data_IF_414900265409
#
_entry.id   IF_414900265409
#
_cell.length_a   1.000
_cell.length_b   1.000
_cell.length_c   1.000
_cell.angle_alpha   90.00
_cell.angle_beta   90.00
_cell.angle_gamma   90.00
#
_symmetry.space_group_name_H-M   'P 1'
#
loop_
_entity.id
_entity.type
_entity.pdbx_description
1 polymer ?
#
# COMPACT_ATOMS: atom_id res chain seq x y z
N UNK A 1 -0.89 -2.14 16.42
CA UNK A 1 -1.04 -1.60 14.58
C UNK A 1 -0.29 -2.83 13.76
N UNK A 2 -0.45 -3.08 12.92
CA UNK A 2 -0.11 -3.73 12.38
C UNK A 2 1.08 -3.07 11.43
N UNK A 3 2.29 -3.86 11.52
CA UNK A 3 3.83 -3.54 11.92
C UNK A 3 4.39 -3.48 10.02
N UNK A 4 5.14 -2.37 9.72
CA UNK A 4 5.51 -2.82 7.90
C UNK A 4 6.97 -3.48 8.11
N UNK A 5 6.89 -4.39 7.19
CA UNK A 5 8.11 -5.32 6.96
C UNK A 5 8.79 -4.73 5.18
N UNK A 6 8.46 -3.97 4.94
CA UNK A 6 9.19 -3.80 3.57
C UNK A 6 8.39 -4.39 2.14
N UNK A 7 7.39 -5.54 2.91
CA UNK A 7 6.82 -6.24 1.38
C UNK A 7 6.06 -5.34 1.24
N UNK A 8 5.73 -5.23 -0.28
CA UNK A 8 5.08 -4.63 -1.06
C UNK A 8 3.27 -4.95 -1.18
N UNK A 9 3.08 -6.19 -0.83
CA UNK A 9 2.11 -6.82 -0.42
C UNK A 9 1.56 -5.67 1.21
N UNK A 10 2.34 -5.39 2.09
CA UNK A 10 1.94 -5.25 2.97
C UNK A 10 1.87 -3.66 3.08
N UNK A 11 2.77 -2.60 2.12
CA UNK A 11 2.72 -1.13 2.35
C UNK A 11 1.13 -0.54 2.14
N UNK A 12 0.11 -1.01 1.34
CA UNK A 12 -0.57 -0.99 0.88
C UNK A 12 -1.99 -0.65 2.34
N UNK A 13 -1.70 -1.87 3.26
CA UNK A 13 -2.27 -1.93 4.17
C UNK A 13 -1.51 -0.84 5.63
N UNK A 14 -0.19 -0.88 5.35
CA UNK A 14 0.12 0.04 6.20
C UNK A 14 -0.16 1.63 6.04
N UNK A 15 -0.09 2.20 5.04
CA UNK A 15 -0.42 3.39 4.28
C UNK A 15 -1.67 3.84 4.44
N UNK A 16 -2.64 2.62 4.32
CA UNK A 16 -4.10 2.96 4.75
C UNK A 16 -4.45 3.44 6.13
N UNK A 17 -3.41 2.96 6.83
CA UNK A 17 -3.86 2.82 8.82
C UNK A 17 -3.48 4.00 8.85
N UNK A 18 -1.74 4.57 8.20
CA UNK A 18 -1.01 5.23 9.10
C UNK A 18 -1.42 6.49 8.34
N UNK A 19 -1.85 6.85 7.21
CA UNK A 19 -2.58 7.89 6.61
C UNK A 19 -3.23 8.93 7.56
N UNK A 20 -4.22 8.18 8.01
CA UNK A 20 -5.40 9.20 9.14
C UNK A 20 -4.50 9.71 10.34
N UNK A 21 -2.89 9.59 10.33
CA UNK A 21 -2.16 10.16 11.36
C UNK A 21 -1.21 10.81 10.73
N UNK A 22 -0.81 10.71 9.39
CA UNK A 22 0.31 11.39 8.84
C UNK A 22 -1.24 13.04 8.05
N UNK A 23 -2.35 12.88 7.65
CA UNK A 23 -3.18 13.86 7.48
C UNK A 23 -3.85 14.97 8.48
N UNK A 24 -3.27 13.98 9.88
CA UNK A 24 -4.10 14.89 11.15
C UNK A 24 -2.99 16.18 11.51
N UNK A 25 -3.50 17.03 11.34
CA UNK A 25 -2.56 18.58 11.58
C UNK A 25 -2.59 18.94 12.91
N UNK A 26 -3.43 17.85 13.56
CA UNK A 26 -3.39 18.40 15.62
C UNK A 26 -2.55 17.72 15.26
N UNK A 27 -1.75 16.52 15.06
CA UNK A 27 -0.62 15.73 15.74
C UNK A 27 0.84 16.28 14.82
N UNK A 28 1.41 16.56 16.15
CA UNK A 28 2.86 17.63 15.81
C UNK A 28 4.00 16.40 14.94
N UNK A 29 4.31 16.87 14.30
CA UNK A 29 5.55 16.04 13.52
C UNK A 29 6.52 15.17 13.91
N UNK A 30 6.97 15.60 15.70
CA UNK A 30 7.83 14.50 16.38
C UNK A 30 6.72 13.50 16.48
N UNK A 31 5.74 13.26 16.84
CA UNK A 31 4.66 12.79 17.34
C UNK A 31 4.74 11.80 16.22
N UNK A 32 4.14 12.56 15.44
CA UNK A 32 4.01 11.21 13.91
C UNK A 32 5.27 10.57 13.40
N UNK A 33 6.48 11.15 13.76
CA UNK A 33 7.86 10.45 13.47
C UNK A 33 7.97 9.29 14.59
N UNK A 34 7.62 9.52 15.77
CA UNK A 34 7.33 7.96 16.71
C UNK A 34 6.35 6.93 16.16
N UNK A 35 5.27 7.76 16.08
CA UNK A 35 3.98 6.83 15.22
C UNK A 35 4.58 5.50 13.83
N UNK A 36 5.71 6.67 13.17
CA UNK A 36 6.42 6.16 11.97
C UNK A 36 7.22 4.91 12.72
N UNK A 37 8.13 5.13 13.09
CA UNK A 37 9.32 3.78 14.22
C UNK A 37 8.14 3.10 15.12
N UNK A 38 6.99 3.55 15.70
CA UNK A 38 6.66 2.23 16.11
C UNK A 38 5.41 1.38 14.83
N UNK A 39 5.52 1.92 14.05
CA UNK A 39 4.84 1.04 13.18
C UNK A 39 5.67 -0.09 12.27
N UNK A 40 7.03 0.34 12.03
CA UNK A 40 7.67 -0.53 11.44
C UNK A 40 8.10 -1.70 12.18
N UNK A 41 8.16 -2.49 11.25
CA UNK A 41 8.39 -4.53 11.64
C UNK A 41 10.04 -4.47 11.81
N UNK A 42 10.29 -4.72 13.36
CA UNK A 42 11.30 -5.02 13.77
C UNK A 42 12.65 -5.65 12.87
N UNK A 43 13.75 -5.44 12.66
CA UNK A 43 15.16 -6.13 11.65
C UNK A 43 14.42 -5.74 10.67
N UNK A 44 13.61 -4.81 9.96
CA UNK A 44 13.53 -4.70 8.33
C UNK A 44 13.64 -3.60 7.58
N UNK A 45 13.76 -3.61 6.61
CA UNK A 45 14.30 -2.49 5.89
C UNK A 45 13.76 -1.69 5.48
N UNK A 46 12.41 -1.35 6.28
CA UNK A 46 11.42 -0.38 5.97
C UNK A 46 12.25 0.36 7.75
N UNK A 47 11.88 -0.37 8.84
CA UNK A 47 12.73 -0.21 10.16
C UNK A 47 14.02 0.83 9.69
N UNK A 48 15.08 -0.05 9.11
CA UNK A 48 16.30 0.49 9.38
C UNK A 48 16.58 1.57 8.32
N UNK A 49 15.28 1.96 7.24
CA UNK A 49 15.31 3.14 6.53
C UNK A 49 15.02 4.38 7.91
N UNK A 50 13.31 3.99 8.26
CA UNK A 50 12.98 4.96 9.07
C UNK A 50 14.03 5.87 10.43
N UNK A 51 15.03 4.18 11.03
CA UNK A 51 15.56 4.88 12.11
C UNK A 51 16.92 5.31 11.65
N UNK A 52 17.11 5.48 10.35
CA UNK A 52 18.51 6.44 9.63
C UNK A 52 18.30 7.65 10.16
N UNK A 53 17.26 8.66 10.03
CA UNK A 53 16.54 9.34 10.47
C UNK A 53 17.23 10.05 11.91
N UNK A 54 17.57 10.94 12.17
CA UNK A 54 17.22 11.25 13.72
C UNK A 54 15.88 12.29 14.25
N UNK A 55 15.35 11.31 15.07
CA UNK A 55 14.26 11.24 16.11
C UNK A 55 13.97 13.02 16.14
N UNK A 56 13.61 13.52 15.70
CA UNK A 56 13.97 15.39 15.42
C UNK A 56 12.22 15.16 14.24
N UNK A 57 11.62 16.40 14.39
CA UNK A 57 10.67 17.00 13.77
C UNK A 57 10.54 17.30 12.23
N UNK A 58 11.66 18.24 12.06
CA UNK A 58 12.51 18.46 10.69
C UNK A 58 12.44 17.01 9.91
N UNK A 59 12.64 16.11 10.40
CA UNK A 59 13.21 14.77 9.92
C UNK A 59 11.57 13.99 9.63
N UNK A 60 10.69 14.17 9.70
CA UNK A 60 9.39 13.54 9.40
C UNK A 60 9.09 13.21 8.03
N UNK A 61 9.21 14.83 7.33
CA UNK A 61 8.63 14.85 6.05
C UNK A 61 9.79 14.15 5.25
N UNK A 62 10.86 13.60 5.90
CA UNK A 62 12.15 13.45 4.68
C UNK A 62 11.87 11.84 4.68
N UNK A 63 11.75 11.43 6.28
CA UNK A 63 11.65 10.13 6.57
C UNK A 63 10.63 9.63 6.03
N UNK A 64 9.29 10.33 5.81
CA UNK A 64 7.60 9.41 5.27
C UNK A 64 8.20 9.23 3.71
N UNK A 65 8.87 10.45 2.98
CA UNK A 65 8.97 10.78 1.44
C UNK A 65 10.00 9.38 0.90
N UNK A 66 11.29 9.76 1.76
CA UNK A 66 11.83 8.19 1.44
C UNK A 66 11.38 6.85 1.81
N UNK A 67 10.34 6.76 2.71
CA UNK A 67 9.50 5.47 2.86
C UNK A 67 8.65 5.49 1.69
N UNK A 68 8.26 6.39 1.19
CA UNK A 68 7.22 6.63 0.04
C UNK A 68 8.11 5.85 -1.18
N UNK A 69 9.12 6.40 -1.12
CA UNK A 69 9.33 6.62 -2.24
C UNK A 69 10.24 4.78 -2.57
N UNK A 70 10.86 4.50 -1.88
CA UNK A 70 11.55 3.42 -1.81
C UNK A 70 10.23 1.92 -1.69
N UNK A 71 9.05 2.02 -1.35
CA UNK A 71 8.29 1.20 -0.98
C UNK A 71 7.28 1.38 -2.05
N UNK A 72 6.16 2.13 -1.84
CA UNK A 72 5.84 2.75 -2.96
C UNK A 72 5.78 1.98 -4.51
N UNK A 73 5.90 0.98 -4.66
CA UNK A 73 5.99 0.29 -5.90
C UNK A 73 4.61 0.51 -6.73
N UNK A 74 4.15 1.40 -7.17
CA UNK A 74 3.15 1.90 -8.01
C UNK A 74 3.18 0.84 -9.86
N UNK A 75 4.46 0.56 -9.98
CA UNK A 75 4.31 -0.24 -11.00
C UNK A 75 4.19 -1.61 -10.55
N UNK A 76 4.64 -2.34 -10.11
CA UNK A 76 4.33 -3.74 -9.30
C UNK A 76 2.89 -3.73 -8.72
N UNK A 77 2.22 -2.98 -8.19
CA UNK A 77 0.93 -3.17 -8.34
C UNK A 77 0.30 -3.22 -9.37
N UNK A 78 0.49 -2.31 -10.61
CA UNK A 78 -0.37 -2.22 -11.86
C UNK A 78 0.21 -3.63 -12.31
N UNK A 79 1.26 -4.00 -12.30
CA UNK A 79 1.55 -5.36 -12.41
C UNK A 79 0.73 -6.16 -12.06
N UNK A 80 0.71 -6.64 -10.72
CA UNK A 80 -0.23 -7.58 -10.03
C UNK A 80 -1.41 -7.36 -10.23
N UNK A 81 -2.16 -6.08 -10.58
CA UNK A 81 -4.03 -6.45 -10.78
C UNK A 81 -4.04 -6.79 -12.33
N UNK A 82 -2.75 -6.14 -13.27
CA UNK A 82 -2.78 -7.12 -14.52
C UNK A 82 -3.08 -8.46 -14.32
N UNK A 83 -1.77 -8.80 -13.75
CA UNK A 83 -1.83 -10.44 -13.95
C UNK A 83 -3.19 -11.13 -13.19
N UNK A 84 -3.54 -10.40 -12.34
CA UNK A 84 -4.64 -11.04 -11.26
C UNK A 84 -5.91 -10.76 -12.13
N UNK A 85 -6.40 -9.69 -13.17
CA UNK A 85 -7.09 -9.72 -14.19
C UNK A 85 -7.07 -11.08 -15.39
N UNK A 86 -6.15 -11.08 -16.26
CA UNK A 86 -5.27 -12.31 -16.76
C UNK A 86 -5.91 -13.53 -16.42
N UNK A 87 -5.10 -13.93 -15.00
CA UNK A 87 -5.78 -14.87 -14.67
C UNK A 87 -7.07 -15.66 -14.31
N UNK A 88 -7.71 -14.24 -13.87
CA UNK A 88 -9.20 -14.58 -14.36
C UNK A 88 -9.89 -14.92 -15.84
N UNK A 89 -9.18 -14.21 -16.76
CA UNK A 89 -9.91 -14.51 -18.06
C UNK A 89 -9.36 -15.97 -18.00
N UNK A 90 -8.02 -16.23 -18.18
CA UNK A 90 -7.81 -17.61 -18.28
C UNK A 90 -8.17 -18.75 -17.74
N UNK A 91 -8.68 -18.22 -16.69
CA UNK A 91 -9.25 -19.62 -15.46
C UNK A 91 -10.97 -19.84 -16.30
N UNK A 92 -11.20 -18.45 -16.58
CA UNK A 92 -12.58 -18.72 -17.44
C UNK A 92 -12.82 -19.84 -18.60
N UNK A 93 -11.83 -18.78 -19.80
CA UNK A 93 -11.53 -19.85 -20.30
C UNK A 93 -11.00 -21.19 -20.94
N UNK A 94 -10.35 -21.24 -19.96
CA UNK A 94 -9.73 -22.84 -19.46
C UNK A 94 -11.26 -24.07 -18.74
N UNK A 95 -11.76 -23.36 -18.06
CA UNK A 95 -12.75 -24.32 -17.38
C UNK A 95 -14.15 -24.60 -18.78
N UNK A 96 -13.90 -24.24 -19.60
CA UNK A 96 -14.38 -24.76 -20.82
C UNK A 96 -15.87 -24.31 -20.47
N UNK A 97 -17.19 -24.36 -21.03
CA UNK A 97 -18.87 -24.10 -20.83
C UNK A 97 -19.47 -24.62 -19.84
N UNK A 98 -18.39 -25.36 -18.71
CA UNK A 98 -19.44 -25.66 -17.81
C UNK A 98 -19.39 -24.37 -16.51
N UNK A 99 -20.60 -24.09 -17.31
CA UNK A 99 -21.14 -23.26 -16.34
C UNK A 99 -20.51 -22.01 -15.82
N UNK A 100 -19.49 -21.32 -16.21
CA UNK A 100 -18.97 -20.18 -15.13
C UNK A 100 -20.02 -19.13 -14.84
N UNK A 101 -20.34 -19.55 -13.35
CA UNK A 101 -21.40 -18.53 -12.87
C UNK A 101 -20.80 -16.66 -13.43
N UNK A 102 -21.76 -16.57 -14.54
CA UNK A 102 -21.06 -15.24 -14.85
C UNK A 102 -20.98 -13.96 -13.67
N UNK A 103 -22.36 -14.07 -13.42
CA UNK A 103 -22.33 -13.38 -12.03
C UNK A 103 -21.33 -13.26 -10.89
N UNK A 104 -20.36 -14.08 -10.40
CA UNK A 104 -19.56 -14.47 -9.72
C UNK A 104 -18.31 -13.93 -10.32
N UNK A 105 -17.91 -14.28 -11.69
CA UNK A 105 -17.61 -13.54 -12.38
C UNK A 105 -17.19 -12.17 -12.49
N UNK A 106 -18.46 -11.40 -12.64
CA UNK A 106 -18.83 -10.25 -13.15
C UNK A 106 -17.94 -9.82 -11.38
N UNK A 107 -18.83 -9.96 -10.45
CA UNK A 107 -18.73 -9.91 -8.81
C UNK A 107 -17.14 -9.97 -8.36
N UNK A 108 -16.04 -10.76 -8.78
CA UNK A 108 -14.84 -11.32 -9.08
C UNK A 108 -14.32 -9.88 -9.69
N UNK A 109 -14.28 -9.81 -11.10
CA UNK A 109 -14.17 -8.53 -11.67
C UNK A 109 -14.36 -7.27 -10.78
N UNK A 110 -15.32 -7.12 -10.81
CA UNK A 110 -16.18 -5.71 -9.97
C UNK A 110 -15.44 -5.23 -9.04
N UNK A 111 -14.97 -6.45 -8.12
CA UNK A 111 -14.24 -6.60 -6.61
C UNK A 111 -12.55 -6.40 -7.05
N UNK A 112 -11.94 -6.73 -7.72
CA UNK A 112 -10.45 -6.72 -8.17
C UNK A 112 -10.77 -4.62 -8.78
N UNK A 113 -11.43 -4.64 -10.16
CA UNK A 113 -11.36 -3.25 -10.42
C UNK A 113 -11.42 -2.40 -8.72
N UNK A 114 -12.36 -2.10 -8.36
CA UNK A 114 -12.80 -1.41 -6.80
C UNK A 114 -11.65 -1.33 -5.73
N UNK A 115 -10.92 -2.57 -5.81
CA UNK A 115 -9.65 -2.70 -5.05
C UNK A 115 -8.52 -1.76 -5.64
N UNK A 116 -8.50 -2.03 -6.90
CA UNK A 116 -7.29 -0.79 -7.86
C UNK A 116 -8.02 0.47 -7.55
N UNK A 117 -8.95 0.85 -7.80
CA UNK A 117 -9.30 2.26 -7.73
C UNK A 117 -8.73 2.55 -6.10
N UNK A 118 -9.40 1.91 -5.29
CA UNK A 118 -8.63 2.57 -4.09
C UNK A 118 -7.42 1.96 -4.27
N UNK A 119 -7.08 1.61 -4.49
CA UNK A 119 -5.31 1.72 -4.41
C UNK A 119 -4.43 3.07 -5.15
N UNK A 120 -5.37 3.10 -6.33
CA UNK A 120 -4.57 3.95 -7.39
C UNK A 120 -4.72 5.59 -6.70
N UNK A 121 -5.83 5.92 -5.75
CA UNK A 121 -6.96 6.98 -4.97
C UNK A 121 -5.60 7.02 -4.13
N UNK A 122 -5.05 6.11 -3.29
CA UNK A 122 -4.35 6.13 -2.09
C UNK A 122 -3.15 6.43 -2.83
N UNK A 123 -2.29 5.80 -3.73
CA UNK A 123 -1.39 6.07 -4.25
C UNK A 123 -1.26 7.74 -5.33
N UNK A 124 -1.85 8.16 -5.32
CA UNK A 124 -2.50 9.72 -6.03
C UNK A 124 -2.36 10.62 -5.03
N UNK A 125 -3.37 10.34 -3.74
CA UNK A 125 -2.54 11.44 -2.43
C UNK A 125 -1.37 11.16 -1.79
N UNK A 126 -0.51 10.42 -2.33
CA UNK A 126 0.64 10.81 -1.78
C UNK A 126 1.60 10.91 -2.45
N UNK A 127 1.48 11.31 -3.69
CA UNK A 127 2.37 12.03 -5.10
C UNK A 127 2.47 13.21 -5.03
N UNK A 128 1.62 14.43 -4.16
CA UNK A 128 1.67 15.27 -3.76
C UNK A 128 1.84 16.14 -2.26
N UNK A 129 3.05 15.14 -2.37
CA UNK A 129 4.15 15.79 -1.16
C UNK A 129 5.67 16.33 -2.14
#
# INVERSE_FOLDING_TARGET
MKKFSSEANDYLTFWSLFKKIHDDHSIADEDKMLYLMQSMQPVSKAEHLVLSFPAAADNYNKAISQLIQHFRREDLLVQIYVRDLLNLVMKNATTGRAKVDLQRLYDELEGKIRAWKVSDELMKSTANF
#
